data_IF_041839394505
#
_entry.id   IF_041839394505
#
_cell.length_a   1.000
_cell.length_b   1.000
_cell.length_c   1.000
_cell.angle_alpha   90.00
_cell.angle_beta   90.00
_cell.angle_gamma   90.00
#
_symmetry.space_group_name_H-M   'P 1'
#
loop_
_entity.id
_entity.type
_entity.pdbx_description
1 polymer ?
#
# COMPACT_ATOMS: atom_id res chain seq x y z
N UNK A 1 -15.92 3.92 1.66
CA UNK A 1 -14.42 3.67 2.21
C UNK A 1 -13.18 3.77 1.48
N UNK A 2 -12.25 4.51 1.53
CA UNK A 2 -11.32 5.00 0.21
C UNK A 2 -10.04 4.22 1.11
N UNK A 3 -8.99 3.98 -0.08
CA UNK A 3 -7.61 3.69 0.26
C UNK A 3 -7.05 4.45 -0.52
N UNK A 4 -5.76 4.67 0.14
CA UNK A 4 -4.30 5.17 -0.54
C UNK A 4 -3.60 4.49 -1.61
N UNK A 5 -3.30 5.02 -2.45
CA UNK A 5 -2.32 4.35 -4.00
C UNK A 5 -1.11 5.35 -4.01
N UNK A 6 -0.46 5.14 -4.49
CA UNK A 6 1.03 5.79 -4.91
C UNK A 6 1.41 5.35 -6.03
N UNK A 7 1.99 6.10 -6.98
CA UNK A 7 2.05 6.45 -8.69
C UNK A 7 3.27 4.90 -8.39
N UNK A 8 3.54 4.05 -9.73
CA UNK A 8 4.36 3.05 -9.55
C UNK A 8 5.77 3.85 -10.36
N UNK A 9 6.98 4.00 -8.98
CA UNK A 9 8.13 3.93 -9.92
C UNK A 9 8.66 3.95 -11.29
N UNK A 10 8.12 2.69 -11.23
CA UNK A 10 8.61 2.15 -13.12
C UNK A 10 7.60 2.53 -14.23
N UNK A 11 6.36 3.13 -13.96
CA UNK A 11 5.33 3.51 -14.55
C UNK A 11 4.36 4.55 -13.90
N UNK A 12 4.57 5.45 -14.49
CA UNK A 12 4.16 6.90 -13.24
C UNK A 12 2.54 6.79 -13.85
N UNK A 13 2.06 6.38 -14.89
CA UNK A 13 0.49 6.14 -15.39
C UNK A 13 0.11 5.26 -14.48
N UNK A 14 0.67 4.91 -13.67
CA UNK A 14 0.15 3.15 -13.36
C UNK A 14 0.31 3.50 -11.48
N UNK A 15 -1.01 3.01 -10.83
CA UNK A 15 -1.19 2.75 -9.51
C UNK A 15 -0.60 1.97 -8.80
N UNK A 16 -0.32 1.74 -7.33
CA UNK A 16 -0.10 0.36 -6.42
C UNK A 16 -0.31 0.66 -5.22
N UNK A 17 -0.26 -0.19 -4.19
CA UNK A 17 -0.16 -0.33 -3.02
C UNK A 17 0.74 0.08 -2.52
N UNK A 18 1.30 0.96 -1.74
CA UNK A 18 2.39 1.10 -1.13
C UNK A 18 3.29 0.25 -0.66
N UNK A 19 4.32 0.04 -0.40
CA UNK A 19 5.26 -1.11 -0.08
C UNK A 19 6.56 -1.25 -0.71
N UNK A 20 7.66 -2.08 0.31
CA UNK A 20 8.68 -2.33 -0.23
C UNK A 20 9.32 -3.32 1.16
N UNK A 21 10.76 -3.14 0.55
CA UNK A 21 11.43 -4.72 0.96
C UNK A 21 11.62 -4.44 3.14
N UNK A 22 12.00 -5.65 3.23
CA UNK A 22 12.06 -5.44 4.66
C UNK A 22 13.65 -5.01 4.97
N UNK A 23 13.97 -3.99 6.02
CA UNK A 23 15.72 -3.98 6.19
C UNK A 23 16.11 -5.14 6.98
N UNK A 24 17.38 -4.84 7.59
CA UNK A 24 17.92 -5.77 8.26
C UNK A 24 17.36 -5.64 9.23
N UNK A 25 16.92 -6.43 9.91
CA UNK A 25 16.47 -7.06 11.31
C UNK A 25 15.14 -5.50 11.44
N UNK A 26 14.53 -5.59 10.68
CA UNK A 26 13.62 -4.68 10.32
C UNK A 26 12.03 -5.59 10.70
N UNK A 27 11.34 -5.04 11.79
CA UNK A 27 9.90 -6.02 12.14
C UNK A 27 9.21 -5.71 10.72
N UNK A 28 7.87 -6.77 10.50
CA UNK A 28 7.28 -6.09 9.22
C UNK A 28 6.14 -5.31 9.55
N UNK A 29 5.51 -4.94 10.71
CA UNK A 29 4.94 -3.83 11.00
C UNK A 29 5.40 -2.51 10.63
N UNK A 30 6.72 -2.00 11.48
CA UNK A 30 7.95 -1.42 11.10
C UNK A 30 8.00 -1.04 10.15
N UNK A 31 8.37 -1.59 8.97
CA UNK A 31 8.90 -1.80 7.72
C UNK A 31 7.23 -0.82 6.87
N UNK A 32 5.96 -1.75 7.31
CA UNK A 32 4.86 -0.79 6.93
C UNK A 32 4.59 0.26 7.05
N UNK A 33 5.34 0.83 8.44
CA UNK A 33 4.80 2.18 8.68
C UNK A 33 5.62 2.69 7.96
N UNK A 34 7.08 3.00 7.77
CA UNK A 34 7.97 3.32 7.00
C UNK A 34 8.02 3.28 5.69
N UNK A 35 7.33 2.42 4.89
CA UNK A 35 7.17 2.77 3.34
C UNK A 35 5.98 3.34 3.09
N UNK A 36 4.94 3.18 3.87
CA UNK A 36 3.99 4.30 3.83
C UNK A 36 4.14 5.48 4.33
N UNK A 37 4.94 5.85 4.80
CA UNK A 37 5.85 7.28 4.92
C UNK A 37 6.58 7.93 4.06
N UNK A 38 7.53 6.89 3.57
CA UNK A 38 8.27 7.10 2.42
C UNK A 38 7.90 7.63 1.13
N UNK A 39 6.52 6.51 0.89
CA UNK A 39 6.24 6.65 -0.26
C UNK A 39 5.23 7.50 -0.62
N UNK A 40 4.20 7.25 0.05
CA UNK A 40 3.13 8.11 0.27
C UNK A 40 2.49 8.89 1.33
N UNK A 41 4.16 9.66 2.45
CA UNK A 41 3.95 10.71 3.02
C UNK A 41 2.67 10.66 3.87
N UNK A 42 2.42 9.40 4.66
CA UNK A 42 1.00 9.27 5.45
C UNK A 42 1.46 8.68 6.92
N UNK A 43 1.08 8.99 8.21
CA UNK A 43 0.96 8.57 9.02
C UNK A 43 -0.44 8.16 10.02
N UNK A 44 -0.20 6.95 10.33
CA UNK A 44 -1.34 6.62 10.90
C UNK A 44 -1.57 5.83 12.45
N UNK A 45 -2.42 5.17 12.54
CA UNK A 45 -2.43 4.18 13.77
C UNK A 45 -2.11 2.54 12.62
N UNK A 46 -1.40 1.75 12.42
CA UNK A 46 -1.18 0.81 12.63
C UNK A 46 -2.37 -0.29 13.19
N UNK A 47 -2.98 -0.82 12.31
CA UNK A 47 -3.87 -1.65 12.72
C UNK A 47 -3.62 -3.39 12.82
N UNK A 48 -4.22 -4.32 12.48
CA UNK A 48 -4.86 -5.83 11.95
C UNK A 48 -3.42 -6.04 10.63
N UNK A 49 -2.84 -7.30 10.67
CA UNK A 49 -2.11 -7.89 10.00
C UNK A 49 -3.55 -8.22 8.76
N UNK A 50 -3.10 -7.87 7.48
CA UNK A 50 -4.50 -8.12 6.65
C UNK A 50 -4.14 -10.10 6.14
N UNK A 51 -2.81 -10.35 5.94
CA UNK A 51 -2.42 -11.70 6.11
C UNK A 51 -1.02 -11.08 4.89
N UNK A 52 -0.57 -12.39 4.60
CA UNK A 52 0.69 -12.42 4.08
C UNK A 52 0.44 -13.26 2.53
N UNK A 53 0.98 -12.48 2.08
CA UNK A 53 0.74 -12.85 -0.04
C UNK A 53 1.59 -12.92 -0.36
N UNK A 54 2.06 -14.20 -1.53
CA UNK A 54 3.34 -14.31 -2.23
C UNK A 54 2.81 -14.47 -3.58
N UNK A 55 3.91 -13.49 -4.10
CA UNK A 55 4.32 -13.52 -5.44
C UNK A 55 4.76 -14.25 -5.96
N UNK A 56 4.65 -15.75 -6.64
CA UNK A 56 5.58 -16.63 -6.80
C UNK A 56 6.56 -16.42 -7.92
N UNK A 57 6.09 -15.68 -8.85
CA UNK A 57 6.83 -15.08 -10.44
C UNK A 57 7.95 -14.13 -9.95
N UNK A 58 7.89 -13.81 -8.67
CA UNK A 58 9.05 -12.41 -8.15
C UNK A 58 9.78 -13.20 -6.66
N UNK A 59 9.29 -14.37 -6.20
CA UNK A 59 9.62 -14.82 -5.01
C UNK A 59 9.71 -14.25 -4.15
N UNK A 60 8.77 -12.71 -4.26
CA UNK A 60 8.53 -12.06 -3.04
C UNK A 60 7.17 -12.62 -2.35
N UNK A 61 7.54 -12.30 -1.09
CA UNK A 61 6.76 -12.51 0.04
C UNK A 61 6.35 -11.01 0.40
N UNK A 62 5.07 -11.04 0.83
CA UNK A 62 4.54 -9.71 1.29
C UNK A 62 3.43 -9.52 2.57
N UNK A 63 3.95 -8.99 3.75
CA UNK A 63 2.96 -9.04 4.85
C UNK A 63 2.47 -7.51 4.21
N UNK A 64 1.08 -7.76 4.89
CA UNK A 64 -0.08 -6.50 4.29
C UNK A 64 -0.69 -5.87 5.29
N UNK A 65 -0.57 -4.81 5.84
CA UNK A 65 -1.41 -4.37 7.44
C UNK A 65 -2.32 -3.17 7.10
N UNK A 66 -3.29 -2.96 7.89
CA UNK A 66 -4.34 -2.21 7.72
C UNK A 66 -3.53 -0.86 8.32
N UNK A 67 -3.54 0.43 7.60
CA UNK A 67 -3.22 1.56 8.64
C UNK A 67 -4.10 2.46 8.66
N UNK A 68 -4.85 3.12 9.50
CA UNK A 68 -5.82 3.83 9.91
C UNK A 68 -4.88 5.51 9.91
N UNK A 69 -5.18 5.96 8.57
CA UNK A 69 -4.24 7.01 8.27
C UNK A 69 -5.12 8.51 9.02
N UNK A 70 -4.15 9.17 10.09
CA UNK A 70 -4.48 10.40 10.92
C UNK A 70 -3.73 11.53 10.18
N UNK A 71 -2.70 11.24 9.64
CA UNK A 71 -1.65 12.69 8.90
C UNK A 71 -1.08 11.98 7.58
N UNK A 72 -1.97 13.42 6.71
CA UNK A 72 -1.23 13.59 5.65
C UNK A 72 -0.09 14.96 5.99
N UNK A 73 0.86 13.89 5.20
CA UNK A 73 2.08 15.05 4.69
C UNK A 73 2.31 15.75 3.65
N UNK A 74 2.45 17.37 3.59
CA UNK A 74 2.38 18.02 2.22
C UNK A 74 4.03 17.49 1.56
N UNK A 75 5.07 17.20 1.86
CA UNK A 75 6.16 16.76 1.35
C UNK A 75 6.46 15.37 1.99
N UNK A 76 6.97 14.57 0.72
CA UNK A 76 7.74 13.13 1.51
C UNK A 76 8.73 13.07 0.63
N UNK A 77 9.26 11.51 1.11
CA UNK A 77 10.68 10.85 0.63
C UNK A 77 10.65 11.06 -1.08
N UNK A 78 9.69 9.74 -1.02
CA UNK A 78 9.10 9.59 -2.50
C UNK A 78 8.78 10.98 -3.57
N UNK A 79 8.14 11.81 -2.77
CA UNK A 79 7.50 12.69 -3.68
C UNK A 79 8.82 13.96 -3.54
N UNK A 80 10.05 13.93 -2.91
CA UNK A 80 10.95 14.79 -3.27
C UNK A 80 12.15 13.96 -4.54
N UNK A 81 12.14 13.06 -4.51
CA UNK A 81 13.21 12.18 -4.54
C UNK A 81 12.88 11.74 -6.16
N UNK A 82 11.58 10.85 -6.46
CA UNK A 82 11.37 10.69 -7.48
C UNK A 82 9.92 11.40 -7.96
N UNK A 83 9.25 12.26 -7.60
CA UNK A 83 8.14 12.71 -8.01
C UNK A 83 6.90 11.72 -7.85
N UNK A 84 7.11 10.99 -7.39
CA UNK A 84 6.11 10.00 -6.50
C UNK A 84 4.27 10.49 -5.74
N UNK A 85 3.60 10.11 -6.79
CA UNK A 85 1.99 10.74 -6.57
C UNK A 85 1.23 9.96 -5.53
N UNK A 86 0.31 10.75 -4.52
CA UNK A 86 -0.24 10.08 -3.84
C UNK A 86 -2.34 9.99 -4.08
N UNK A 87 -2.91 9.13 -4.13
CA UNK A 87 -4.28 9.49 -4.25
C UNK A 87 -5.16 8.80 -3.22
N UNK A 88 -5.88 9.37 -3.03
CA UNK A 88 -7.26 8.22 -2.35
C UNK A 88 -8.62 7.72 -3.32
N UNK A 89 -8.22 6.28 -3.31
CA UNK A 89 -9.22 5.80 -4.30
C UNK A 89 -10.11 5.07 -3.78
N UNK A 90 -11.95 5.11 -4.03
CA UNK A 90 -13.18 4.73 -3.90
C UNK A 90 -12.46 2.81 -4.06
N UNK A 91 -12.74 2.00 -3.12
CA UNK A 91 -12.73 0.88 -3.74
C UNK A 91 -12.56 -0.76 -4.97
N UNK A 92 -14.07 0.44 -5.73
CA UNK A 92 -14.02 -0.10 -7.08
C UNK A 92 -13.46 0.71 -8.09
N UNK A 93 -13.03 1.68 -7.58
CA UNK A 93 -11.75 2.27 -8.65
C UNK A 93 -10.08 1.78 -8.71
N UNK A 94 -10.22 1.82 -7.29
CA UNK A 94 -9.04 0.96 -6.62
C UNK A 94 -8.67 -0.12 -7.31
N UNK A 95 -9.44 -1.11 -7.11
CA UNK A 95 -9.27 -2.58 -7.83
C UNK A 95 -9.39 -2.50 -9.52
N UNK A 96 -10.01 -1.34 -9.75
CA UNK A 96 -10.00 -1.15 -11.42
C UNK A 96 -8.30 -0.82 -12.14
N UNK A 97 -7.96 0.24 -11.00
CA UNK A 97 -6.52 0.33 -11.71
C UNK A 97 -5.41 -0.44 -11.30
N UNK A 98 -5.66 -0.70 -9.93
CA UNK A 98 -4.42 -1.99 -9.60
C UNK A 98 -4.72 -3.77 -10.36
N UNK A 99 -6.06 -3.64 -11.22
CA UNK A 99 -6.21 -4.65 -12.13
C UNK A 99 -5.27 -4.63 -13.41
N UNK A 100 -4.77 -3.39 -14.01
CA UNK A 100 -4.02 -3.16 -14.87
C UNK A 100 -2.48 -3.11 -14.40
N UNK A 101 -2.22 -2.67 -13.14
CA UNK A 101 -0.69 -2.73 -12.94
C UNK A 101 -0.14 -3.76 -12.26
N UNK A 102 -1.07 -4.37 -11.38
CA UNK A 102 -0.44 -5.39 -10.07
C UNK A 102 -1.86 -6.24 -9.74
N UNK A 103 -1.89 -6.96 -10.63
CA UNK A 103 -3.08 -7.77 -10.43
C UNK A 103 -3.67 -8.23 -9.15
N UNK A 104 -2.24 -8.92 -8.33
CA UNK A 104 -2.20 -9.93 -7.02
C UNK A 104 -2.56 -8.60 -5.95
N UNK A 105 -2.53 -6.86 -6.35
CA UNK A 105 -2.65 -6.47 -5.30
C UNK A 105 -3.94 -5.94 -4.97
N UNK A 106 -4.96 -6.50 -5.95
CA UNK A 106 -6.40 -6.49 -5.59
C UNK A 106 -6.49 -7.50 -4.75
N UNK A 107 -5.73 -8.70 -4.46
CA UNK A 107 -6.35 -9.70 -3.55
C UNK A 107 -6.13 -8.99 -2.23
N UNK A 108 -5.53 -7.91 -2.15
CA UNK A 108 -5.62 -7.46 -0.04
C UNK A 108 -6.77 -6.08 -0.48
N UNK A 109 -7.39 -5.34 -1.34
CA UNK A 109 -8.41 -5.11 -1.00
C UNK A 109 -9.50 -5.56 -1.19
N UNK A 110 -9.70 -6.83 -2.09
CA UNK A 110 -10.91 -7.44 -1.69
C UNK A 110 -10.66 -8.16 -0.54
N UNK A 111 -9.49 -8.50 0.12
CA UNK A 111 -9.59 -9.24 1.61
C UNK A 111 -9.75 -8.11 2.60
N UNK A 112 -9.59 -7.02 2.49
CA UNK A 112 -10.24 -5.71 3.47
C UNK A 112 -12.00 -5.67 2.96
N UNK A 113 -12.17 -5.63 2.00
CA UNK A 113 -13.46 -6.08 2.11
C UNK A 113 -14.49 -6.87 2.81
N UNK A 114 -13.30 -8.30 2.95
CA UNK A 114 -14.29 -9.26 3.19
C UNK A 114 -14.68 -9.70 4.83
N UNK A 115 -13.36 -9.32 5.22
CA UNK A 115 -13.02 -8.94 6.73
C UNK A 115 -14.25 -7.45 7.55
N UNK A 116 -14.09 -6.32 7.21
CA UNK A 116 -15.26 -5.05 7.06
C UNK A 116 -16.56 -6.05 7.31
N UNK A 117 -16.90 -7.16 6.93
CA UNK A 117 -18.49 -7.66 6.66
C UNK A 117 -18.15 -8.65 7.73
N UNK A 118 -18.18 -8.21 9.04
CA UNK A 118 -19.15 -8.77 10.32
C UNK A 118 -20.04 -7.78 10.98
N UNK A 119 -21.07 -8.67 11.01
CA UNK A 119 -22.66 -7.63 11.51
C UNK A 119 -22.33 -7.41 13.24
#
# INVERSE_FOLDING_TARGET
MLVLLVSSSSAPDRWIVPGGGLEPNEEPSTAAMREVMEEGGVRGRLGRCLGTFENSERKHRTMVFILEVTEELEEWEDSKNIGRKRKWFPIDEALRVLSVSKPVQCNYVKLLMKNDKVP
#
